data_IF_422536177905
#
_entry.id   IF_422536177905
#
_cell.length_a   1.000
_cell.length_b   1.000
_cell.length_c   1.000
_cell.angle_alpha   90.00
_cell.angle_beta   90.00
_cell.angle_gamma   90.00
#
_symmetry.space_group_name_H-M   'P 1'
#
loop_
_entity.id
_entity.type
_entity.pdbx_description
1 polymer ?
#
# COMPACT_ATOMS: atom_id res chain seq x y z
N UNK A 1 27.28 -30.47 -24.77
CA UNK A 1 25.35 -30.21 -24.47
C UNK A 1 25.16 -30.92 -23.29
N UNK A 2 24.61 -30.21 -22.38
CA UNK A 2 24.17 -30.35 -21.16
C UNK A 2 22.96 -31.40 -21.53
N UNK A 3 23.00 -32.47 -20.61
CA UNK A 3 22.26 -34.03 -20.88
C UNK A 3 20.95 -32.98 -19.49
N UNK A 4 21.06 -32.55 -18.40
CA UNK A 4 20.35 -32.35 -18.22
C UNK A 4 19.38 -30.57 -18.31
N UNK A 5 18.07 -30.37 -18.09
CA UNK A 5 17.22 -29.08 -18.42
C UNK A 5 17.97 -28.15 -17.88
N UNK A 6 18.07 -26.83 -17.73
CA UNK A 6 18.28 -25.34 -16.80
C UNK A 6 16.47 -24.41 -17.25
N UNK A 7 16.60 -23.41 -15.56
CA UNK A 7 15.62 -22.80 -15.89
C UNK A 7 16.80 -21.65 -16.74
N UNK A 8 15.97 -20.36 -17.32
CA UNK A 8 16.50 -19.18 -17.78
C UNK A 8 15.55 -18.72 -18.34
N UNK A 9 15.88 -17.44 -18.65
CA UNK A 9 15.45 -16.43 -19.47
C UNK A 9 16.31 -15.80 -20.24
N UNK A 10 16.16 -15.66 -21.44
CA UNK A 10 16.60 -15.42 -22.99
C UNK A 10 15.72 -14.22 -23.52
N UNK A 11 16.45 -13.13 -23.71
CA UNK A 11 15.99 -12.06 -24.45
C UNK A 11 16.14 -11.86 -25.78
N UNK A 12 15.28 -11.95 -26.65
CA UNK A 12 14.93 -11.65 -28.29
C UNK A 12 16.19 -10.36 -28.45
N UNK A 13 16.22 -10.76 -29.91
CA UNK A 13 17.08 -9.56 -30.64
C UNK A 13 16.60 -7.94 -30.68
N UNK A 14 15.69 -7.62 -30.58
CA UNK A 14 14.93 -6.72 -30.73
C UNK A 14 14.91 -6.06 -28.93
N UNK A 15 15.05 -7.05 -28.21
CA UNK A 15 15.26 -6.64 -27.03
C UNK A 15 13.84 -6.45 -26.19
N UNK A 16 12.90 -6.69 -27.02
CA UNK A 16 11.61 -6.39 -26.55
C UNK A 16 10.73 -8.11 -25.83
N UNK A 17 11.26 -9.00 -25.87
CA UNK A 17 10.41 -10.01 -25.77
C UNK A 17 11.56 -10.96 -24.63
N UNK A 18 10.91 -10.82 -23.56
CA UNK A 18 11.90 -12.17 -22.29
C UNK A 18 10.72 -13.24 -22.34
N UNK A 19 12.04 -14.47 -23.09
CA UNK A 19 11.05 -15.96 -22.79
C UNK A 19 11.84 -16.93 -21.53
N UNK A 20 10.96 -17.42 -20.67
CA UNK A 20 11.35 -17.96 -20.12
C UNK A 20 10.98 -19.90 -20.33
N UNK A 21 12.27 -19.92 -20.30
CA UNK A 21 12.23 -21.54 -20.86
C UNK A 21 13.38 -23.20 -19.79
N UNK A 22 12.79 -24.13 -19.76
CA UNK A 22 13.35 -25.29 -19.19
C UNK A 22 13.59 -26.58 -19.90
N UNK A 23 15.06 -25.91 -20.44
CA UNK A 23 14.98 -26.87 -21.43
C UNK A 23 16.89 -27.21 -21.79
N UNK A 24 17.46 -27.73 -22.89
CA UNK A 24 19.04 -28.39 -22.63
C UNK A 24 19.59 -27.00 -23.60
N UNK A 25 18.64 -26.41 -24.18
CA UNK A 25 18.65 -25.73 -25.36
C UNK A 25 19.23 -24.27 -25.69
N UNK A 26 20.10 -23.66 -23.79
CA UNK A 26 20.28 -22.19 -23.76
C UNK A 26 21.86 -22.18 -24.78
N UNK A 27 22.23 -22.67 -24.40
CA UNK A 27 23.62 -22.53 -25.69
C UNK A 27 23.75 -22.67 -26.73
N UNK A 28 22.00 -23.07 -27.92
CA UNK A 28 22.10 -23.22 -28.53
C UNK A 28 21.14 -21.54 -29.20
N UNK A 29 20.34 -20.92 -28.21
CA UNK A 29 20.00 -19.76 -28.47
C UNK A 29 20.80 -18.49 -29.04
N UNK A 30 20.81 -17.92 -29.57
CA UNK A 30 21.02 -16.58 -30.35
C UNK A 30 20.82 -15.38 -29.03
N UNK A 31 21.45 -14.13 -28.72
CA UNK A 31 21.48 -13.41 -28.06
C UNK A 31 21.72 -13.48 -26.69
N UNK A 32 21.05 -12.59 -25.79
CA UNK A 32 21.42 -12.58 -24.32
C UNK A 32 20.77 -13.74 -23.49
N UNK A 33 21.17 -14.26 -22.58
CA UNK A 33 20.32 -15.24 -21.36
C UNK A 33 20.44 -15.17 -20.33
N UNK A 34 20.14 -15.26 -19.21
CA UNK A 34 20.61 -15.57 -17.89
C UNK A 34 20.12 -16.77 -17.19
N UNK A 35 20.67 -17.26 -16.51
CA UNK A 35 20.15 -18.29 -15.48
C UNK A 35 18.99 -17.61 -14.17
N UNK A 36 17.87 -18.51 -14.18
CA UNK A 36 16.92 -18.20 -13.47
C UNK A 36 17.43 -17.60 -12.03
N UNK A 37 18.18 -18.06 -11.68
CA UNK A 37 18.97 -17.71 -10.61
C UNK A 37 20.33 -16.61 -10.34
N UNK A 38 20.27 -16.18 -11.48
CA UNK A 38 21.48 -14.71 -11.87
C UNK A 38 20.78 -13.95 -11.38
N UNK A 39 21.39 -12.91 -10.34
CA UNK A 39 21.21 -11.87 -9.82
C UNK A 39 21.74 -10.67 -10.54
N UNK A 40 22.12 -9.56 -10.64
CA UNK A 40 22.65 -8.46 -10.79
C UNK A 40 23.28 -7.78 -9.94
N UNK A 41 22.70 -7.62 -8.50
CA UNK A 41 23.50 -7.25 -7.54
C UNK A 41 22.64 -7.59 -6.04
N UNK A 42 23.48 -7.06 -5.02
CA UNK A 42 23.52 -7.85 -3.74
C UNK A 42 22.26 -8.35 -3.16
N UNK A 43 20.89 -7.54 -3.71
CA UNK A 43 19.55 -7.63 -3.55
C UNK A 43 18.85 -8.32 -3.42
N UNK A 44 19.60 -9.41 -4.54
CA UNK A 44 18.85 -9.97 -4.91
C UNK A 44 17.51 -10.37 -6.59
N UNK A 45 17.65 -8.67 -7.11
CA UNK A 45 17.23 -8.37 -8.40
C UNK A 45 17.71 -9.39 -9.31
N UNK A 46 16.49 -10.22 -9.55
CA UNK A 46 16.80 -10.67 -11.37
C UNK A 46 17.98 -10.35 -12.71
N UNK A 47 18.83 -10.80 -13.27
CA UNK A 47 19.86 -10.31 -13.71
C UNK A 47 19.59 -9.43 -15.21
N UNK A 48 17.73 -10.20 -15.43
CA UNK A 48 17.48 -9.80 -16.31
C UNK A 48 16.46 -8.34 -16.41
N UNK A 49 16.22 -7.63 -15.16
CA UNK A 49 15.42 -6.44 -14.33
C UNK A 49 16.02 -5.37 -14.57
N UNK A 50 15.54 -4.44 -14.27
CA UNK A 50 16.14 -3.41 -13.92
C UNK A 50 16.14 -2.34 -12.94
N UNK A 51 17.13 -1.53 -12.50
CA UNK A 51 16.85 -0.74 -11.35
C UNK A 51 15.85 0.29 -11.03
N UNK A 52 15.96 0.71 -10.08
CA UNK A 52 14.00 1.60 -10.16
C UNK A 52 15.04 3.74 -10.54
N UNK A 53 16.56 3.62 -10.73
CA UNK A 53 16.90 5.19 -11.10
C UNK A 53 17.20 4.88 -12.78
N UNK A 54 16.73 3.42 -13.16
CA UNK A 54 16.99 3.06 -14.81
C UNK A 54 15.68 1.94 -15.26
N UNK A 55 14.66 2.50 -15.25
CA UNK A 55 13.88 0.99 -15.04
C UNK A 55 14.08 0.55 -16.76
N UNK A 56 13.61 -0.23 -17.19
CA UNK A 56 13.42 -1.09 -18.45
C UNK A 56 12.51 -0.83 -19.17
N UNK A 57 12.82 -0.09 -20.12
CA UNK A 57 11.59 0.45 -20.82
C UNK A 57 11.59 0.11 -22.69
N UNK A 58 12.33 -1.16 -22.57
CA UNK A 58 12.06 -1.75 -24.06
C UNK A 58 11.16 -3.43 -24.45
N UNK A 59 11.21 -3.88 -22.95
CA UNK A 59 10.41 -5.09 -22.59
C UNK A 59 9.43 -4.49 -22.77
N UNK A 60 8.34 -5.11 -23.77
CA UNK A 60 7.50 -5.40 -23.88
C UNK A 60 6.43 -6.74 -23.36
N UNK A 61 7.02 -8.00 -24.03
CA UNK A 61 6.39 -9.11 -23.60
C UNK A 61 6.94 -9.96 -22.75
N UNK A 62 6.17 -10.47 -21.96
CA UNK A 62 6.78 -11.81 -21.47
C UNK A 62 6.49 -13.37 -21.92
N UNK A 63 7.01 -14.27 -21.71
CA UNK A 63 6.44 -15.55 -21.96
C UNK A 63 7.19 -16.54 -21.35
N UNK A 64 6.18 -17.39 -20.85
CA UNK A 64 6.49 -18.56 -20.66
C UNK A 64 6.51 -19.65 -21.54
N UNK A 65 7.41 -20.56 -22.00
CA UNK A 65 7.53 -21.50 -22.86
C UNK A 65 6.80 -22.61 -22.33
N UNK A 66 6.71 -23.72 -23.15
CA UNK A 66 5.91 -25.23 -22.68
C UNK A 66 6.73 -25.91 -21.49
N UNK A 67 7.86 -25.79 -22.03
CA UNK A 67 8.94 -26.57 -21.49
C UNK A 67 9.50 -25.97 -20.13
N UNK A 68 9.10 -24.85 -19.60
CA UNK A 68 8.81 -24.28 -17.99
C UNK A 68 7.99 -24.79 -17.20
N UNK A 69 7.17 -25.43 -17.76
CA UNK A 69 5.91 -26.38 -16.93
C UNK A 69 6.58 -27.34 -16.21
N UNK A 70 7.80 -27.86 -16.34
CA UNK A 70 8.31 -28.78 -15.70
C UNK A 70 9.27 -28.53 -14.08
N UNK A 71 9.67 -26.82 -14.48
CA UNK A 71 10.21 -25.92 -13.57
C UNK A 71 9.27 -25.79 -12.27
N UNK A 72 10.04 -25.79 -11.13
CA UNK A 72 9.69 -25.41 -9.62
C UNK A 72 10.14 -24.38 -9.32
N UNK A 73 9.91 -22.96 -9.53
CA UNK A 73 10.79 -21.96 -8.63
C UNK A 73 10.29 -21.83 -7.21
N UNK A 74 10.76 -21.75 -6.40
CA UNK A 74 10.94 -21.70 -4.57
C UNK A 74 10.74 -19.53 -4.50
N UNK A 75 10.93 -19.23 -5.12
CA UNK A 75 10.56 -17.24 -5.44
C UNK A 75 10.48 -17.20 -6.72
N UNK A 76 9.76 -16.27 -6.92
CA UNK A 76 9.30 -15.58 -8.43
C UNK A 76 9.44 -14.38 -7.76
N UNK A 77 9.74 -14.04 -6.47
CA UNK A 77 10.18 -12.76 -6.16
C UNK A 77 10.97 -11.48 -7.23
N UNK A 78 10.65 -10.40 -7.63
CA UNK A 78 11.29 -9.31 -8.37
C UNK A 78 11.46 -9.83 -9.58
N UNK A 79 10.53 -10.87 -10.41
CA UNK A 79 10.97 -11.02 -11.67
C UNK A 79 10.55 -10.45 -13.19
N UNK A 80 9.61 -9.69 -12.57
CA UNK A 80 9.30 -8.55 -13.57
C UNK A 80 9.59 -6.82 -13.08
N UNK A 81 10.07 -7.02 -11.70
CA UNK A 81 9.92 -5.49 -11.08
C UNK A 81 10.81 -4.87 -12.10
N UNK A 82 10.59 -3.18 -11.97
CA UNK A 82 11.21 -2.20 -13.03
C UNK A 82 11.11 -2.78 -14.67
N UNK A 83 10.11 -3.69 -15.39
CA UNK A 83 9.85 -3.77 -16.61
C UNK A 83 8.32 -2.28 -16.72
N UNK A 84 8.86 -1.46 -16.57
CA UNK A 84 7.65 -0.50 -16.79
C UNK A 84 7.13 -0.47 -17.99
N UNK A 85 7.27 -0.78 -19.41
CA UNK A 85 6.63 -1.10 -20.43
C UNK A 85 6.37 -2.00 -20.26
N UNK A 86 6.04 -3.58 -19.70
CA UNK A 86 5.97 -4.16 -20.02
C UNK A 86 4.07 -4.27 -20.25
N UNK A 87 3.48 -4.80 -21.08
CA UNK A 87 2.73 -4.56 -21.43
C UNK A 87 1.56 -6.58 -21.19
N UNK A 88 2.37 -7.28 -21.64
CA UNK A 88 1.76 -8.50 -21.99
C UNK A 88 2.56 -9.90 -21.13
N UNK A 89 2.15 -10.70 -20.69
CA UNK A 89 2.40 -11.73 -19.67
C UNK A 89 1.85 -12.83 -20.58
N UNK A 90 2.55 -14.25 -21.49
CA UNK A 90 1.73 -14.75 -21.95
C UNK A 90 2.40 -16.24 -21.49
N UNK A 91 1.60 -17.32 -21.35
CA UNK A 91 2.08 -18.53 -20.98
C UNK A 91 1.75 -18.74 -19.22
N UNK A 92 1.30 -17.93 -18.97
CA UNK A 92 1.44 -18.28 -17.08
C UNK A 92 0.57 -19.64 -16.40
N UNK A 93 0.02 -20.05 -17.68
CA UNK A 93 -0.43 -21.24 -17.38
C UNK A 93 0.71 -22.74 -17.04
N UNK A 94 2.01 -22.18 -17.69
CA UNK A 94 2.90 -22.80 -17.66
C UNK A 94 4.42 -22.87 -16.45
N UNK A 95 3.95 -21.93 -15.63
CA UNK A 95 4.62 -21.27 -14.28
C UNK A 95 4.14 -22.35 -13.50
N UNK A 96 4.81 -23.29 -12.34
CA UNK A 96 4.35 -24.24 -11.68
C UNK A 96 4.39 -22.72 -10.33
N UNK A 97 3.66 -22.54 -9.23
CA UNK A 97 3.98 -22.08 -8.25
C UNK A 97 3.98 -23.02 -7.08
N UNK A 98 3.36 -23.92 -7.08
CA UNK A 98 3.05 -24.56 -5.88
C UNK A 98 4.83 -25.06 -4.94
N UNK A 99 5.50 -24.48 -4.99
CA UNK A 99 6.95 -24.71 -4.34
C UNK A 99 7.17 -23.28 -3.87
N UNK A 100 6.38 -21.64 -4.54
CA UNK A 100 6.73 -20.72 -4.28
C UNK A 100 6.37 -19.99 -2.67
N UNK A 101 7.82 -19.64 -1.97
CA UNK A 101 6.81 -18.68 -1.04
C UNK A 101 7.84 -17.49 -0.99
N UNK A 102 8.05 -16.83 -1.73
CA UNK A 102 8.09 -15.40 -2.01
C UNK A 102 7.74 -14.55 -3.37
N UNK A 103 6.79 -13.90 -3.19
CA UNK A 103 6.26 -13.07 -4.54
C UNK A 103 6.49 -11.55 -4.23
N UNK A 104 7.30 -10.72 -3.41
CA UNK A 104 7.75 -10.21 -2.88
C UNK A 104 8.16 -9.32 -4.31
N UNK A 105 7.38 -7.88 -4.47
CA UNK A 105 7.57 -6.98 -6.07
C UNK A 105 7.33 -8.00 -7.19
N UNK A 106 7.04 -9.19 -7.08
CA UNK A 106 7.08 -10.07 -8.78
C UNK A 106 6.53 -8.65 -9.95
N UNK A 107 5.61 -7.71 -9.55
CA UNK A 107 5.09 -7.02 -10.91
C UNK A 107 5.40 -5.46 -9.96
N UNK A 108 6.52 -5.48 -9.56
CA UNK A 108 6.46 -4.00 -8.82
C UNK A 108 7.29 -3.22 -9.87
N UNK A 109 6.66 -2.29 -10.17
CA UNK A 109 6.90 -0.79 -11.14
C UNK A 109 6.76 -1.24 -12.91
N UNK A 110 5.11 -2.33 -12.72
CA UNK A 110 5.12 -2.84 -14.04
C UNK A 110 4.13 -1.56 -14.55
N UNK A 111 4.33 -0.24 -15.02
CA UNK A 111 3.36 0.37 -15.13
C UNK A 111 2.27 0.19 -16.41
N UNK A 112 2.81 -0.01 -17.68
CA UNK A 112 2.15 0.01 -18.91
C UNK A 112 1.18 -1.55 -18.53
N UNK A 113 1.21 -2.19 -17.44
CA UNK A 113 0.25 -3.49 -17.50
C UNK A 113 -1.12 -3.72 -17.06
N UNK A 114 -1.75 -4.31 -18.15
CA UNK A 114 -3.20 -3.60 -18.42
C UNK A 114 -3.90 -5.10 -17.59
N UNK A 115 -3.44 -5.93 -17.66
CA UNK A 115 -4.31 -7.28 -17.34
C UNK A 115 -3.19 -8.37 -16.95
N UNK A 116 -3.66 -9.09 -15.82
CA UNK A 116 -3.14 -10.52 -15.60
C UNK A 116 -4.11 -11.70 -15.35
N UNK A 117 -3.48 -12.62 -15.89
CA UNK A 117 -4.00 -13.76 -16.23
C UNK A 117 -3.03 -14.58 -14.65
N UNK A 118 -3.68 -14.78 -13.22
CA UNK A 118 -3.08 -15.39 -12.09
C UNK A 118 -3.82 -16.53 -12.04
N UNK A 119 -4.76 -17.31 -12.55
CA UNK A 119 -5.40 -18.38 -12.68
C UNK A 119 -4.95 -19.38 -11.96
N UNK A 120 -4.04 -20.19 -12.61
CA UNK A 120 -3.01 -20.88 -12.40
C UNK A 120 -2.07 -21.12 -11.15
N UNK A 121 -1.85 -19.71 -10.68
CA UNK A 121 -1.37 -19.92 -9.13
C UNK A 121 -1.77 -20.21 -8.61
N UNK A 122 -0.65 -20.91 -7.64
CA UNK A 122 -0.80 -21.98 -6.34
C UNK A 122 0.14 -20.83 -5.45
N UNK A 123 -1.04 -20.51 -4.22
CA UNK A 123 0.13 -19.45 -3.54
C UNK A 123 0.09 -20.34 -2.25
N UNK A 124 -0.63 -21.59 -1.86
CA UNK A 124 -0.82 -21.89 -0.88
C UNK A 124 0.53 -21.90 0.58
N UNK A 125 1.90 -21.88 -0.87
CA UNK A 125 3.24 -21.74 0.18
C UNK A 125 3.67 -20.46 0.17
N UNK A 126 2.98 -19.39 0.19
CA UNK A 126 3.52 -17.84 -0.44
C UNK A 126 3.54 -17.59 1.13
N UNK A 127 4.39 -16.46 1.65
CA UNK A 127 4.39 -16.37 3.04
C UNK A 127 4.64 -14.68 2.75
N UNK A 128 5.28 -14.15 1.25
CA UNK A 128 5.39 -12.49 1.50
C UNK A 128 4.70 -12.26 0.56
N UNK A 129 3.91 -11.31 0.17
CA UNK A 129 3.12 -10.82 -1.12
C UNK A 129 3.84 -9.24 -1.04
N UNK A 130 4.68 -8.79 -0.48
CA UNK A 130 4.69 -7.31 -0.24
C UNK A 130 4.93 -6.58 -0.98
N UNK A 131 4.38 -5.64 -1.46
CA UNK A 131 4.39 -4.54 -2.70
C UNK A 131 4.60 -5.85 -4.46
N UNK A 132 3.95 -6.73 -4.26
CA UNK A 132 3.75 -7.46 -5.36
C UNK A 132 3.11 -6.88 -6.69
N UNK A 133 2.00 -5.89 -6.61
CA UNK A 133 1.37 -4.99 -7.60
C UNK A 133 2.33 -3.58 -7.43
N UNK A 134 2.73 -3.52 -6.58
CA UNK A 134 2.91 -1.80 -6.54
C UNK A 134 3.34 -1.05 -7.42
N UNK A 135 2.92 -0.09 -8.21
CA UNK A 135 3.10 0.40 -9.18
C UNK A 135 2.34 0.29 -10.73
N UNK A 136 1.76 -0.78 -10.63
CA UNK A 136 0.82 -1.29 -11.50
C UNK A 136 -0.33 -0.23 -12.12
N UNK A 137 0.30 0.98 -12.34
CA UNK A 137 -0.69 2.28 -12.13
C UNK A 137 -1.61 1.65 -13.60
N UNK A 138 -1.56 1.54 -14.23
CA UNK A 138 -3.01 0.82 -15.58
C UNK A 138 -3.23 -0.06 -15.18
N UNK A 139 -2.80 -1.15 -14.62
CA UNK A 139 -4.32 -2.26 -14.01
C UNK A 139 -5.46 -2.02 -13.49
N UNK A 140 -6.60 -2.44 -14.23
CA UNK A 140 -7.85 -1.68 -14.43
C UNK A 140 -8.59 -2.94 -13.42
N UNK A 141 -8.38 -4.12 -13.79
CA UNK A 141 -8.78 -5.05 -12.71
C UNK A 141 -7.68 -6.11 -12.56
N UNK A 142 -8.08 -7.22 -11.70
CA UNK A 142 -7.03 -8.59 -11.23
C UNK A 142 -8.22 -9.19 -10.53
N UNK A 143 -7.69 -10.38 -10.97
CA UNK A 143 -8.68 -11.42 -10.06
C UNK A 143 -7.75 -12.73 -9.41
N UNK A 144 -8.00 -12.31 -8.35
CA UNK A 144 -7.13 -12.64 -7.09
C UNK A 144 -7.81 -14.23 -6.74
N UNK A 145 -9.07 -14.76 -7.17
CA UNK A 145 -9.55 -16.19 -6.52
C UNK A 145 -9.14 -17.16 -6.57
N UNK A 146 -8.23 -17.04 -7.35
CA UNK A 146 -6.98 -18.58 -6.68
C UNK A 146 -6.03 -18.32 -6.04
N UNK A 147 -6.07 -17.07 -5.35
CA UNK A 147 -5.08 -16.96 -4.04
C UNK A 147 -5.58 -17.51 -2.49
N UNK A 148 -4.70 -18.61 -2.58
CA UNK A 148 -4.66 -18.78 -0.95
C UNK A 148 -3.73 -17.99 0.27
N UNK A 149 -3.78 -17.20 1.05
CA UNK A 149 -3.11 -16.05 1.75
C UNK A 149 -2.61 -16.64 3.09
N UNK A 150 -3.28 -18.12 3.80
CA UNK A 150 -3.45 -18.44 4.81
C UNK A 150 -2.05 -18.29 5.62
N UNK A 151 -1.02 -18.26 4.93
CA UNK A 151 0.80 -18.26 5.27
C UNK A 151 1.07 -16.61 5.16
N UNK A 152 0.57 -15.90 4.40
CA UNK A 152 1.17 -14.43 4.15
C UNK A 152 1.08 -14.02 5.28
N UNK A 153 2.75 -13.49 5.55
CA UNK A 153 2.68 -12.36 6.76
C UNK A 153 2.74 -11.02 6.57
N UNK A 154 3.19 -10.75 5.04
CA UNK A 154 3.62 -9.57 5.03
C UNK A 154 2.94 -8.83 3.57
N UNK A 155 2.08 -8.07 3.58
CA UNK A 155 1.04 -7.41 2.60
C UNK A 155 1.29 -6.14 2.70
N UNK A 156 2.72 -5.65 2.70
CA UNK A 156 2.67 -4.12 3.03
C UNK A 156 2.46 -3.82 1.47
N UNK A 157 1.98 -2.48 1.23
CA UNK A 157 2.17 -1.88 -0.19
C UNK A 157 1.72 -2.79 -1.49
N UNK A 158 1.00 -3.94 -1.31
CA UNK A 158 0.88 -4.99 -2.23
C UNK A 158 0.03 -4.24 -3.55
N UNK A 159 -0.84 -3.37 -3.07
CA UNK A 159 -1.28 -2.80 -4.48
C UNK A 159 -1.03 -1.13 -4.51
N UNK A 160 0.09 -0.48 -3.89
CA UNK A 160 0.02 0.72 -3.83
C UNK A 160 0.38 0.98 -5.30
N UNK A 161 -0.36 2.47 -5.41
CA UNK A 161 -0.28 3.22 -6.68
C UNK A 161 -0.54 2.23 -7.79
N UNK A 162 -1.88 1.65 -7.78
CA UNK A 162 -2.73 1.00 -8.46
C UNK A 162 -3.73 1.81 -8.61
N UNK A 163 -3.10 2.87 -9.55
CA UNK A 163 -4.53 4.43 -9.63
C UNK A 163 -5.67 3.92 -10.52
N UNK A 164 -5.48 2.97 -11.10
CA UNK A 164 -6.40 2.41 -12.35
C UNK A 164 -7.53 1.68 -11.57
N UNK A 165 -7.37 0.78 -10.84
CA UNK A 165 -8.00 -0.18 -10.16
C UNK A 165 -8.80 0.35 -9.52
N UNK A 166 -10.17 -0.50 -10.48
CA UNK A 166 -11.90 0.39 -9.80
C UNK A 166 -12.25 -0.68 -8.97
N UNK A 167 -11.96 -1.91 -9.13
CA UNK A 167 -12.48 -2.45 -8.03
C UNK A 167 -11.44 -3.90 -7.27
N UNK A 168 -11.60 -4.31 -6.09
CA UNK A 168 -10.84 -5.05 -5.98
C UNK A 168 -11.50 -6.38 -5.13
N UNK A 169 -11.63 -7.95 -5.37
CA UNK A 169 -12.36 -9.08 -4.89
C UNK A 169 -11.40 -9.20 -3.65
N UNK A 170 -11.54 -9.57 -2.64
CA UNK A 170 -10.70 -9.91 -1.17
C UNK A 170 -11.05 -10.75 -0.41
N UNK A 171 -12.22 -11.16 -1.18
CA UNK A 171 -13.39 -12.31 -0.20
C UNK A 171 -12.50 -13.40 0.10
N UNK A 172 -11.72 -13.90 -0.73
CA UNK A 172 -10.45 -14.79 -0.07
C UNK A 172 -9.52 -15.11 0.76
N UNK A 173 -9.40 -13.76 0.84
CA UNK A 173 -8.17 -13.61 1.83
C UNK A 173 -8.49 -13.70 3.37
N UNK A 174 -7.07 -14.82 3.90
CA UNK A 174 -7.64 -14.81 4.97
C UNK A 174 -5.88 -14.19 5.19
N UNK A 175 -6.02 -13.39 6.82
CA UNK A 175 -5.16 -12.21 7.18
C UNK A 175 -4.77 -12.59 8.63
N UNK A 176 -5.46 -13.48 9.01
CA UNK A 176 -5.29 -14.05 10.21
C UNK A 176 -3.73 -13.91 10.63
N UNK A 177 -2.53 -14.56 9.71
CA UNK A 177 -1.00 -14.47 9.58
C UNK A 177 -0.57 -12.72 9.58
N UNK A 178 -1.13 -12.19 9.02
CA UNK A 178 -0.74 -11.07 8.11
C UNK A 178 -0.12 -9.89 9.87
N UNK A 179 1.19 -9.40 9.49
CA UNK A 179 1.68 -8.43 10.46
C UNK A 179 1.95 -7.08 10.00
N UNK A 180 1.65 -7.14 8.44
CA UNK A 180 2.35 -5.82 7.56
C UNK A 180 1.31 -5.53 6.73
N UNK A 181 0.32 -4.30 6.99
CA UNK A 181 -0.46 -3.95 6.05
C UNK A 181 0.07 -2.30 5.49
N UNK A 182 0.75 -1.93 6.16
CA UNK A 182 1.17 -0.47 5.58
C UNK A 182 1.56 -0.34 4.43
N UNK A 183 0.76 0.87 3.63
CA UNK A 183 0.51 1.44 2.34
C UNK A 183 -0.52 0.48 1.12
N UNK A 184 -0.98 -0.72 1.93
CA UNK A 184 -1.53 -1.70 1.23
C UNK A 184 -2.36 -1.26 -0.01
N UNK A 185 -3.26 -0.39 0.10
CA UNK A 185 -3.79 0.14 -0.88
C UNK A 185 -3.43 2.20 -0.99
N UNK A 186 -2.67 2.27 -0.62
CA UNK A 186 -2.02 3.55 -0.89
C UNK A 186 -1.93 4.47 -2.65
N UNK A 187 -2.34 5.08 -2.68
CA UNK A 187 -2.90 5.54 -4.34
C UNK A 187 -3.81 4.82 -5.27
N UNK A 188 -4.66 4.01 -4.66
CA UNK A 188 -5.81 3.27 -5.27
C UNK A 188 -6.54 4.23 -5.62
N UNK A 189 -6.22 5.60 -6.29
CA UNK A 189 -7.29 6.53 -6.66
C UNK A 189 -8.23 6.18 -7.24
N UNK A 190 -8.67 5.31 -7.91
CA UNK A 190 -10.19 4.98 -8.92
C UNK A 190 -10.56 4.03 -8.18
N UNK A 191 -10.41 3.36 -6.71
CA UNK A 191 -11.17 2.51 -6.05
C UNK A 191 -12.27 2.88 -5.24
N UNK A 192 -13.57 2.68 -5.92
CA UNK A 192 -14.83 3.48 -5.33
C UNK A 192 -15.86 2.43 -4.05
N UNK A 193 -15.10 0.77 -3.74
CA UNK A 193 -15.68 0.83 -2.56
C UNK A 193 -14.82 -0.46 -2.56
N UNK A 194 -14.25 -1.39 -0.99
CA UNK A 194 -13.61 -2.05 -0.57
C UNK A 194 -14.24 -3.13 0.12
N UNK A 195 -14.33 -4.61 0.45
CA UNK A 195 -15.25 -5.27 1.16
C UNK A 195 -13.99 -6.07 2.20
N UNK A 196 -13.59 -5.05 3.52
CA UNK A 196 -12.92 -5.53 3.88
C UNK A 196 -13.11 -6.53 5.34
N UNK A 197 -14.34 -7.25 5.52
CA UNK A 197 -15.06 -7.76 6.48
C UNK A 197 -14.56 -9.29 6.89
N UNK A 198 -13.66 -9.94 6.18
CA UNK A 198 -13.14 -10.73 6.53
C UNK A 198 -11.68 -10.58 7.17
N UNK A 199 -10.81 -9.40 6.89
CA UNK A 199 -10.00 -8.70 7.31
C UNK A 199 -9.50 -9.12 9.04
N UNK A 200 -8.96 -10.22 9.32
CA UNK A 200 -8.57 -10.27 10.73
C UNK A 200 -7.09 -9.74 10.99
N UNK A 201 -7.11 -8.43 11.68
CA UNK A 201 -5.59 -7.21 11.71
C UNK A 201 -5.15 -7.51 13.11
N UNK A 202 -5.47 -8.48 14.10
CA UNK A 202 -5.24 -8.81 15.39
C UNK A 202 -3.99 -8.77 16.01
N UNK A 203 -2.80 -9.19 14.45
CA UNK A 203 -1.82 -9.37 14.30
C UNK A 203 -0.71 -7.96 13.99
N UNK A 204 -1.51 -7.10 13.29
CA UNK A 204 -0.45 -5.97 12.25
C UNK A 204 0.00 -5.10 13.62
N UNK A 205 0.73 -4.39 12.99
CA UNK A 205 1.70 -3.32 14.26
C UNK A 205 1.99 -2.13 13.39
N UNK A 206 1.73 -2.02 11.87
CA UNK A 206 1.69 -0.85 11.48
C UNK A 206 0.72 -0.78 9.95
N UNK A 207 -0.37 0.65 9.92
CA UNK A 207 -1.23 0.39 9.22
C UNK A 207 -0.77 2.04 8.81
N UNK A 208 0.17 2.49 8.76
CA UNK A 208 0.86 4.17 8.12
C UNK A 208 0.26 3.62 6.74
N UNK A 209 -0.51 4.70 6.32
CA UNK A 209 -1.09 5.26 5.31
C UNK A 209 -1.66 4.06 4.27
N UNK A 210 -2.61 3.13 5.04
CA UNK A 210 -3.28 1.93 4.54
C UNK A 210 -4.13 2.17 3.11
N UNK A 211 -4.52 3.34 3.59
CA UNK A 211 -5.79 3.89 2.61
C UNK A 211 -5.68 5.08 2.21
N UNK A 212 -3.79 5.73 1.93
CA UNK A 212 -3.86 6.99 1.39
C UNK A 212 -4.20 7.23 0.26
N UNK A 213 -4.85 8.36 -0.30
CA UNK A 213 -5.14 8.76 -1.91
C UNK A 213 -6.00 7.39 -2.09
N UNK A 214 -6.69 7.13 -1.41
CA UNK A 214 -7.25 6.34 -2.05
C UNK A 214 -9.11 7.12 -2.54
N UNK A 215 -8.81 8.42 -3.51
CA UNK A 215 -9.34 9.73 -3.46
C UNK A 215 -10.96 9.08 -4.17
N UNK A 216 -11.36 7.97 -4.57
CA UNK A 216 -12.69 7.48 -5.36
C UNK A 216 -13.65 7.03 -3.91
N UNK A 217 -13.07 6.70 -2.99
CA UNK A 217 -13.11 5.80 -1.46
C UNK A 217 -14.72 6.56 -1.29
N UNK A 218 -15.76 6.02 -1.04
CA UNK A 218 -17.17 6.74 -0.62
C UNK A 218 -17.19 6.30 0.59
N UNK A 219 -17.08 5.39 0.94
CA UNK A 219 -17.72 4.49 2.48
C UNK A 219 -16.42 3.55 2.46
N UNK A 220 -16.11 3.32 3.91
CA UNK A 220 -15.27 2.00 4.30
C UNK A 220 -16.05 1.45 5.50
N UNK A 221 -15.93 0.25 5.51
CA UNK A 221 -16.46 -0.29 6.63
C UNK A 221 -15.01 -1.36 7.75
N UNK A 222 -14.90 -0.88 8.30
CA UNK A 222 -13.84 -1.06 9.24
C UNK A 222 -14.52 -1.75 10.60
N UNK A 223 -15.30 -2.19 10.56
CA UNK A 223 -15.59 -3.01 11.99
C UNK A 223 -15.23 -4.39 12.27
N UNK A 224 -14.44 -4.83 11.71
CA UNK A 224 -13.55 -5.98 11.43
C UNK A 224 -11.98 -5.78 11.98
N UNK A 225 -11.60 -4.74 11.87
CA UNK A 225 -10.40 -4.24 12.28
C UNK A 225 -10.13 -4.40 13.85
N UNK A 226 -9.13 -5.19 14.34
CA UNK A 226 -8.75 -5.09 15.85
C UNK A 226 -6.86 -4.17 15.40
N UNK A 227 -7.50 -2.46 16.31
CA UNK A 227 -6.12 -1.57 16.29
C UNK A 227 -5.13 -2.19 17.57
N UNK A 228 -5.69 -2.93 18.19
CA UNK A 228 -5.23 -2.90 19.73
C UNK A 228 -3.19 -3.64 20.00
N UNK A 229 -2.75 -3.73 18.58
CA UNK A 229 -1.49 -3.91 18.32
C UNK A 229 -0.62 -2.37 17.54
N UNK A 230 -1.76 -1.84 17.01
CA UNK A 230 -0.92 -0.89 16.10
C UNK A 230 -0.59 0.69 16.69
N UNK A 231 0.73 0.49 15.87
CA UNK A 231 1.75 1.54 16.53
C UNK A 231 1.81 2.86 15.78
N UNK A 232 1.21 2.46 14.12
CA UNK A 232 1.69 3.61 13.44
C UNK A 232 0.42 3.66 12.68
N UNK A 233 -0.72 5.30 12.64
CA UNK A 233 -1.30 4.95 12.08
C UNK A 233 -1.50 6.34 11.05
N UNK A 234 -0.17 6.88 10.93
CA UNK A 234 0.30 7.80 10.01
C UNK A 234 -0.52 8.04 8.53
N UNK A 235 -0.94 8.93 8.39
CA UNK A 235 -1.75 9.30 7.29
C UNK A 235 -2.55 7.77 6.49
N UNK A 236 -2.94 7.16 7.42
CA UNK A 236 -3.75 6.07 7.14
C UNK A 236 -5.33 6.45 5.97
N UNK A 237 -5.68 7.30 6.43
CA UNK A 237 -6.88 7.90 5.24
C UNK A 237 -6.51 9.44 4.74
N UNK A 238 -5.30 9.95 4.57
CA UNK A 238 -4.73 10.93 4.15
C UNK A 238 -5.28 10.80 2.51
N UNK A 239 -6.00 12.18 2.44
CA UNK A 239 -6.44 12.19 0.64
C UNK A 239 -7.16 11.27 0.15
N UNK A 240 -8.50 10.62 1.23
CA UNK A 240 -9.78 9.89 0.90
C UNK A 240 -11.13 11.14 0.74
N UNK A 241 -10.52 12.02 -0.28
CA UNK A 241 -11.19 13.12 -0.86
C UNK A 241 -12.82 13.09 -1.07
N UNK A 242 -13.21 11.46 -1.08
CA UNK A 242 -14.86 11.16 -1.28
C UNK A 242 -15.42 10.62 -0.20
N UNK A 243 -14.64 10.30 1.14
CA UNK A 243 -15.24 9.92 2.36
C UNK A 243 -16.14 10.74 2.83
N UNK A 244 -17.23 10.38 2.79
CA UNK A 244 -18.30 11.50 3.82
C UNK A 244 -18.68 10.90 5.25
N UNK A 245 -17.83 9.94 5.49
CA UNK A 245 -18.25 9.28 6.89
C UNK A 245 -17.04 8.61 7.21
N UNK A 246 -17.06 8.15 8.52
CA UNK A 246 -15.79 7.26 9.22
C UNK A 246 -16.47 6.65 10.16
N UNK A 247 -16.39 5.59 10.37
CA UNK A 247 -16.88 4.92 11.59
C UNK A 247 -15.71 4.27 12.51
N UNK A 248 -14.94 4.85 13.95
CA UNK A 248 -13.58 4.30 14.48
C UNK A 248 -13.82 4.19 15.70
N UNK A 249 -15.30 3.62 15.95
CA UNK A 249 -15.91 3.55 17.51
C UNK A 249 -14.87 1.90 18.05
N UNK A 250 -14.32 1.64 17.48
CA UNK A 250 -13.64 -0.23 17.66
C UNK A 250 -11.94 0.15 17.30
N UNK A 251 -11.86 1.41 17.34
CA UNK A 251 -10.51 1.29 17.01
C UNK A 251 -9.98 1.64 18.86
N UNK A 252 -8.75 1.07 19.14
CA UNK A 252 -7.93 0.69 20.34
C UNK A 252 -6.82 1.49 19.68
N UNK A 253 -6.05 2.90 20.22
CA UNK A 253 -5.14 3.66 19.89
C UNK A 253 -4.26 3.69 20.84
N UNK A 254 -4.55 2.77 21.95
CA UNK A 254 -3.70 2.87 22.90
C UNK A 254 -2.33 2.01 23.18
N UNK A 255 -2.00 2.38 22.04
CA UNK A 255 -0.37 1.46 21.51
C UNK A 255 0.22 2.71 20.41
N UNK A 256 -0.98 3.46 19.55
CA UNK A 256 -0.68 4.53 19.16
C UNK A 256 0.53 5.45 19.10
N UNK A 257 1.59 5.74 18.10
CA UNK A 257 2.61 6.46 18.72
C UNK A 257 2.85 7.97 17.52
N UNK A 258 2.29 7.22 16.15
CA UNK A 258 2.15 8.47 14.88
C UNK A 258 1.07 8.34 14.73
N UNK A 259 0.37 9.53 14.46
CA UNK A 259 -0.77 9.82 14.27
C UNK A 259 -0.84 10.86 13.01
N UNK A 260 -0.21 11.43 12.25
CA UNK A 260 0.47 12.37 11.70
C UNK A 260 -0.43 12.03 10.33
N UNK A 261 -0.49 13.57 9.98
CA UNK A 261 -1.47 13.54 8.18
C UNK A 261 -2.62 12.29 8.21
N UNK A 262 -3.38 11.93 9.45
CA UNK A 262 -4.07 10.83 9.41
C UNK A 262 -5.21 10.48 8.34
N UNK A 263 -5.98 11.89 8.69
CA UNK A 263 -7.09 12.09 7.92
C UNK A 263 -6.99 13.58 7.34
N UNK A 264 -5.52 13.68 6.70
CA UNK A 264 -5.13 15.11 5.84
C UNK A 264 -5.80 14.92 4.53
N UNK A 265 -6.75 16.14 4.21
CA UNK A 265 -7.16 15.92 3.11
C UNK A 265 -8.17 15.03 2.85
N UNK A 266 -9.07 14.31 4.04
CA UNK A 266 -10.52 14.17 3.72
C UNK A 266 -11.60 15.32 3.94
N UNK A 267 -11.49 15.86 2.33
CA UNK A 267 -12.09 16.46 2.00
C UNK A 267 -13.66 16.83 2.05
N UNK A 268 -14.24 15.94 2.00
CA UNK A 268 -15.60 15.58 2.61
C UNK A 268 -16.44 14.75 3.58
N UNK A 269 -15.35 15.11 4.28
CA UNK A 269 -15.63 14.24 5.89
C UNK A 269 -15.92 15.64 6.35
N UNK A 270 -17.56 15.14 7.11
CA UNK A 270 -18.11 16.34 7.68
C UNK A 270 -18.22 16.04 9.21
N UNK A 271 -18.03 14.86 10.00
CA UNK A 271 -18.25 14.64 11.28
C UNK A 271 -17.06 13.32 11.58
N UNK A 272 -16.15 14.06 12.94
CA UNK A 272 -15.83 12.50 13.00
C UNK A 272 -15.34 12.40 14.79
N UNK A 273 -16.22 11.38 14.52
CA UNK A 273 -16.24 10.80 16.59
C UNK A 273 -14.66 10.02 16.82
N UNK A 274 -13.86 10.63 17.57
CA UNK A 274 -11.98 10.40 18.25
C UNK A 274 -12.44 9.84 19.76
N UNK A 275 -14.17 10.15 20.14
CA UNK A 275 -14.00 9.83 21.72
C UNK A 275 -13.34 8.37 22.56
N UNK A 276 -12.73 7.51 21.61
CA UNK A 276 -12.26 6.80 21.85
C UNK A 276 -10.62 6.54 21.62
N UNK A 277 -10.57 7.88 21.21
CA UNK A 277 -8.81 7.49 20.82
C UNK A 277 -8.14 8.03 22.43
N UNK A 278 -7.51 6.88 22.56
CA UNK A 278 -6.12 7.59 23.56
C UNK A 278 -4.87 7.68 23.33
N UNK A 279 -4.02 9.33 23.28
CA UNK A 279 -3.33 9.61 22.41
C UNK A 279 -2.25 9.83 23.77
N UNK A 280 -1.99 9.03 24.78
CA UNK A 280 -1.05 9.33 25.76
C UNK A 280 0.14 8.87 25.70
N UNK A 281 0.04 8.16 24.38
CA UNK A 281 1.60 8.04 24.06
C UNK A 281 1.73 8.60 22.55
N UNK A 282 0.76 9.40 21.50
CA UNK A 282 1.19 9.89 20.56
C UNK A 282 2.53 11.21 20.77
N UNK A 283 3.36 11.06 19.98
CA UNK A 283 4.46 11.95 19.34
C UNK A 283 4.36 12.71 18.62
N UNK A 284 3.69 12.93 17.69
CA UNK A 284 3.61 13.43 15.83
C UNK A 284 2.23 13.29 15.94
N UNK A 285 1.48 14.59 15.57
CA UNK A 285 -0.03 14.81 15.40
C UNK A 285 -0.07 16.23 14.19
N UNK A 286 1.19 16.29 13.66
CA UNK A 286 1.51 17.02 12.52
C UNK A 286 0.13 17.30 11.30
N UNK A 287 -0.19 17.73 10.97
CA UNK A 287 -1.11 17.75 9.69
C UNK A 287 -2.32 16.92 10.24
N UNK A 288 -2.69 16.30 11.45
CA UNK A 288 -3.78 15.36 11.32
C UNK A 288 -5.01 15.56 10.78
N UNK A 289 -5.46 17.08 10.72
CA UNK A 289 -6.69 16.99 9.66
C UNK A 289 -6.52 18.34 8.85
N UNK A 290 -5.40 18.45 8.38
CA UNK A 290 -4.78 18.98 7.66
C UNK A 290 -5.83 18.96 6.02
N UNK A 291 -6.48 20.35 5.83
CA UNK A 291 -7.38 20.53 4.76
C UNK A 291 -8.26 19.32 4.43
N UNK A 292 -8.84 19.19 6.26
CA UNK A 292 -10.26 18.67 6.44
C UNK A 292 -11.45 19.68 6.23
N UNK A 293 -11.73 20.02 4.70
CA UNK A 293 -12.62 21.19 3.90
C UNK A 293 -14.11 21.19 4.81
N UNK A 294 -14.82 20.45 4.86
CA UNK A 294 -16.09 20.43 5.08
C UNK A 294 -16.37 19.42 6.45
N UNK A 295 -14.95 19.50 7.41
CA UNK A 295 -15.31 19.29 8.61
C UNK A 295 -15.75 20.19 9.45
N UNK A 296 -17.31 20.43 10.52
CA UNK A 296 -17.67 21.41 10.79
C UNK A 296 -17.68 21.20 12.42
N UNK A 297 -16.99 20.15 13.10
CA UNK A 297 -17.40 20.25 14.40
C UNK A 297 -15.91 19.01 14.92
N UNK A 298 -15.24 19.58 15.95
CA UNK A 298 -14.37 18.67 16.48
C UNK A 298 -14.36 18.53 17.92
N UNK A 299 -14.49 17.11 18.50
CA UNK A 299 -14.18 17.46 20.04
C UNK A 299 -13.06 16.81 20.62
N UNK A 300 -11.93 17.24 20.92
CA UNK A 300 -10.59 16.83 21.50
C UNK A 300 -10.54 17.01 22.71
N UNK A 301 -11.27 17.42 23.18
CA UNK A 301 -10.95 17.82 24.93
C UNK A 301 -10.30 16.64 25.61
N UNK A 302 -10.80 15.66 24.78
CA UNK A 302 -10.11 14.18 26.06
C UNK A 302 -8.73 14.24 25.29
N UNK A 303 -7.92 14.07 24.23
CA UNK A 303 -7.03 14.42 23.51
C UNK A 303 -5.75 14.85 24.84
N UNK A 304 -4.62 13.59 25.10
CA UNK A 304 -3.49 14.09 25.64
C UNK A 304 -2.31 14.35 24.90
N UNK A 305 -2.00 15.05 24.84
CA UNK A 305 -0.66 16.01 24.03
C UNK A 305 0.33 16.19 25.08
N UNK A 306 0.15 15.43 25.99
CA UNK A 306 1.98 16.19 26.73
C UNK A 306 2.73 14.86 26.45
N UNK A 307 3.01 14.54 25.46
CA UNK A 307 4.33 14.00 24.55
C UNK A 307 4.06 14.28 23.57
N UNK A 308 3.02 14.98 22.76
CA UNK A 308 3.30 15.52 21.50
C UNK A 308 4.48 16.54 20.93
N UNK A 309 5.29 16.25 19.80
CA UNK A 309 6.15 17.63 19.73
C UNK A 309 5.76 18.52 18.74
N UNK A 310 5.18 18.05 17.81
CA UNK A 310 4.75 18.29 16.58
C UNK A 310 3.38 18.53 16.02
N UNK A 311 2.62 19.68 16.19
CA UNK A 311 1.44 20.08 15.71
C UNK A 311 1.14 20.78 14.57
N UNK A 312 1.63 21.11 13.54
CA UNK A 312 1.94 22.03 13.05
C UNK A 312 1.13 21.43 11.45
N UNK A 313 0.70 22.03 11.00
CA UNK A 313 -0.53 22.31 10.16
C UNK A 313 -1.35 21.48 10.69
N UNK A 314 -1.99 21.26 11.89
CA UNK A 314 -2.93 20.07 12.38
C UNK A 314 -4.51 20.44 11.80
N UNK A 315 -4.65 21.90 11.48
CA UNK A 315 -5.93 21.74 11.34
C UNK A 315 -6.05 23.05 9.90
N UNK A 316 -4.60 23.03 9.62
CA UNK A 316 -4.67 24.14 8.38
C UNK A 316 -5.68 23.99 7.37
N UNK A 317 -6.68 24.88 6.35
CA UNK A 317 -7.77 24.10 5.39
C UNK A 317 -8.73 23.84 6.41
N UNK A 318 -8.84 23.95 7.38
CA UNK A 318 -10.20 23.09 8.39
C UNK A 318 -11.34 24.41 7.83
N UNK A 319 -11.77 24.87 6.49
CA UNK A 319 -12.18 26.31 6.38
C UNK A 319 -13.99 25.85 6.92
N UNK A 320 -14.35 24.89 6.84
CA UNK A 320 -15.89 24.38 7.46
C UNK A 320 -15.79 24.66 9.31
N UNK A 321 -14.71 24.61 9.87
CA UNK A 321 -14.99 24.08 10.62
C UNK A 321 -14.98 25.50 12.21
N UNK A 322 -16.36 25.31 12.19
CA UNK A 322 -17.04 26.58 13.25
C UNK A 322 -16.98 26.06 14.87
N UNK A 323 -17.21 24.86 15.30
CA UNK A 323 -16.52 24.51 16.61
C UNK A 323 -15.38 23.33 16.71
N UNK A 324 -14.97 23.88 17.67
CA UNK A 324 -13.34 23.00 18.04
C UNK A 324 -13.02 23.06 19.78
N UNK A 325 -13.16 22.02 19.86
CA UNK A 325 -13.08 21.59 21.59
C UNK A 325 -11.73 21.52 22.08
N UNK A 326 -10.92 21.99 22.18
CA UNK A 326 -8.95 22.09 22.95
C UNK A 326 -8.56 22.59 24.37
N UNK A 327 -10.23 22.24 25.04
CA UNK A 327 -9.98 22.69 26.69
C UNK A 327 -8.86 22.02 27.43
N UNK A 328 -8.25 20.85 26.84
CA UNK A 328 -7.44 19.89 27.80
C UNK A 328 -6.12 20.08 26.62
N UNK A 329 -6.06 20.42 25.91
CA UNK A 329 -4.74 20.62 24.97
C UNK A 329 -3.61 21.18 25.50
N UNK A 330 -2.72 19.94 26.02
CA UNK A 330 -1.02 20.77 26.77
C UNK A 330 -0.15 20.70 25.53
N UNK A 331 -0.08 22.28 25.22
CA UNK A 331 1.04 22.51 24.26
C UNK A 331 2.19 22.80 24.87
N UNK A 332 3.12 22.53 26.30
CA UNK A 332 3.88 22.52 26.80
C UNK A 332 4.88 22.02 26.68
N UNK A 333 4.77 20.72 26.12
CA UNK A 333 6.14 20.17 25.15
C UNK A 333 5.93 20.49 23.44
N UNK A 334 5.08 20.98 22.85
CA UNK A 334 4.90 21.39 21.49
C UNK A 334 6.41 22.15 21.44
N UNK A 335 6.96 22.24 20.64
CA UNK A 335 7.69 22.83 19.82
C UNK A 335 7.71 23.40 18.52
N UNK A 336 7.01 22.58 17.83
CA UNK A 336 6.54 23.01 16.44
C UNK A 336 4.60 23.35 16.26
N UNK A 337 4.04 24.70 16.25
CA UNK A 337 2.57 24.88 15.91
C UNK A 337 2.38 25.49 14.40
N UNK A 338 3.33 25.76 13.63
CA UNK A 338 3.61 26.26 12.10
C UNK A 338 2.35 26.32 11.69
N UNK A 339 1.61 27.06 11.49
CA UNK A 339 0.18 26.88 10.16
C UNK A 339 -0.57 25.89 11.16
N UNK A 340 -0.99 25.65 12.01
CA UNK A 340 -1.96 25.06 12.76
C UNK A 340 -3.46 25.47 12.47
N UNK A 341 -3.91 26.45 12.40
CA UNK A 341 -4.85 27.30 12.34
C UNK A 341 -5.07 27.65 11.01
N UNK A 342 -3.53 27.60 10.02
CA UNK A 342 -3.77 28.32 9.05
C UNK A 342 -5.14 28.14 7.86
N UNK A 343 -5.97 29.30 7.31
CA UNK A 343 -6.85 28.72 6.63
C UNK A 343 -8.53 28.40 7.22
N UNK A 344 -8.76 28.55 8.36
CA UNK A 344 -9.51 27.88 9.15
C UNK A 344 -10.88 29.12 9.24
N UNK A 345 -11.18 29.74 8.28
CA UNK A 345 -12.05 30.64 8.20
C UNK A 345 -13.57 30.99 9.22
N UNK A 346 -13.98 29.86 8.91
CA UNK A 346 -15.14 29.93 9.89
C UNK A 346 -15.07 29.90 11.57
N UNK A 347 -13.74 29.25 12.03
CA UNK A 347 -13.48 29.61 13.42
C UNK A 347 -12.90 31.02 13.80
N UNK A 348 -14.37 31.32 14.72
CA UNK A 348 -14.32 32.90 14.96
C UNK A 348 -13.81 33.03 16.55
N UNK A 349 -13.82 31.70 17.12
CA UNK A 349 -13.91 32.09 19.33
C UNK A 349 -12.76 31.03 19.54
N UNK A 350 -11.88 30.78 18.87
CA UNK A 350 -10.35 30.95 19.43
C UNK A 350 -10.16 31.62 19.96
N UNK A 351 -9.69 31.93 21.28
CA UNK A 351 -9.34 32.57 22.36
C UNK A 351 -8.07 32.33 21.85
N UNK A 352 -7.44 34.29 21.75
CA UNK A 352 -6.52 34.06 20.63
C UNK A 352 -5.50 34.83 21.67
N UNK A 353 -5.88 34.63 22.84
CA UNK A 353 -4.88 34.84 23.80
C UNK A 353 -4.04 33.47 24.10
N UNK A 354 -4.02 32.34 24.06
CA UNK A 354 -3.42 31.29 24.69
C UNK A 354 -2.58 30.72 23.17
N UNK A 355 -3.06 30.64 22.02
CA UNK A 355 -2.91 30.46 20.40
C UNK A 355 -2.39 31.44 19.98
N UNK A 356 -2.07 32.62 20.54
CA UNK A 356 -1.47 34.06 19.67
C UNK A 356 -0.10 34.07 20.14
N UNK A 357 0.70 33.07 20.92
CA UNK A 357 2.02 32.92 21.05
C UNK A 357 2.46 32.01 19.65
N UNK A 358 1.90 31.34 18.84
CA UNK A 358 2.13 30.47 17.42
C UNK A 358 1.80 30.83 15.87
N UNK A 359 0.96 31.97 15.94
CA UNK A 359 0.54 32.89 14.91
C UNK A 359 1.83 33.53 14.51
#
# INVERSE_FOLDING_TARGET
MTTTPEAYVHLSEDQETLTFYYDTLRAERDGTTWGIRDTKDDYGNPAWTANSASPNTTILTAVFDASFHDFRPTTTARWFKNLQWLESIKGFEHINTTEVRDMKMMFFYCESLTALDLSSFDTSKVENMGWMFSYCESLTALDLSSFDTAKVSDMSKMFRLCESLTALDLSNFDTAKVEKMDGMFFGCESLTSLDLSNFDTAKVTDMNGMFAGCESLTSLDLSSFDTSKVKSMGWMFAGCQSLTALDLSNFDTSKGTYMHWMFGSCKSLTALDLSNFDTSKVEMMDGMFFYCESLTALDLSHFDCSKVKDMSRMFEGCQSLTNLNLSNFDTVKVTNLWGMFKGCQSLTDLDPVEFRKFL
#
